data_IF_710726836041
#
_entry.id   IF_710726836041
#
_cell.length_a   1.000
_cell.length_b   1.000
_cell.length_c   1.000
_cell.angle_alpha   90.00
_cell.angle_beta   90.00
_cell.angle_gamma   90.00
#
_symmetry.space_group_name_H-M   'P 1'
#
loop_
_entity.id
_entity.type
_entity.pdbx_description
1 polymer ?
#
# COMPACT_ATOMS: atom_id res chain seq x y z
N UNK A 1 -29.88 -46.18 -51.25
CA UNK A 1 -30.54 -45.48 -50.51
C UNK A 1 -30.00 -44.65 -49.29
N UNK A 2 -29.88 -43.64 -48.64
CA UNK A 2 -29.84 -42.67 -48.35
C UNK A 2 -29.75 -43.07 -46.91
N UNK A 3 -29.40 -42.31 -46.13
CA UNK A 3 -29.22 -40.44 -46.03
C UNK A 3 -27.98 -40.01 -45.38
N UNK A 4 -27.37 -39.44 -45.59
CA UNK A 4 -27.15 -38.01 -45.00
C UNK A 4 -27.28 -37.67 -43.63
N UNK A 5 -25.99 -37.45 -42.88
CA UNK A 5 -26.40 -37.09 -41.63
C UNK A 5 -25.57 -35.78 -41.33
N UNK A 6 -25.87 -34.38 -41.36
CA UNK A 6 -25.13 -33.09 -41.61
C UNK A 6 -25.86 -32.27 -40.34
N UNK A 7 -25.00 -31.96 -39.22
CA UNK A 7 -24.91 -31.15 -38.45
C UNK A 7 -25.20 -31.38 -37.30
N UNK A 8 -23.62 -31.51 -36.30
CA UNK A 8 -24.16 -31.08 -34.71
C UNK A 8 -22.59 -30.28 -34.62
N UNK A 9 -21.99 -29.70 -35.18
CA UNK A 9 -20.60 -28.74 -34.90
C UNK A 9 -20.74 -27.63 -34.33
N UNK A 10 -21.95 -26.61 -34.03
CA UNK A 10 -22.34 -25.16 -34.15
C UNK A 10 -22.60 -25.26 -32.51
N UNK A 11 -22.83 -26.01 -31.90
CA UNK A 11 -23.23 -25.50 -30.44
C UNK A 11 -22.32 -25.04 -29.56
N UNK A 12 -20.86 -25.36 -29.67
CA UNK A 12 -19.79 -24.68 -28.47
C UNK A 12 -19.12 -23.90 -28.32
N UNK A 13 -19.70 -22.24 -29.37
CA UNK A 13 -19.36 -21.16 -29.64
C UNK A 13 -19.82 -19.96 -28.82
N UNK A 14 -21.17 -20.13 -27.96
CA UNK A 14 -21.83 -19.58 -27.69
C UNK A 14 -21.74 -18.72 -25.84
N UNK A 15 -20.80 -19.99 -25.65
CA UNK A 15 -20.52 -19.59 -23.99
C UNK A 15 -19.55 -18.56 -23.65
N UNK A 16 -19.00 -17.77 -24.12
CA UNK A 16 -17.95 -17.02 -23.79
C UNK A 16 -18.21 -15.42 -23.95
N UNK A 17 -20.02 -15.61 -23.74
CA UNK A 17 -20.29 -14.02 -23.06
C UNK A 17 -20.74 -14.19 -21.48
N UNK A 18 -18.90 -14.49 -20.91
CA UNK A 18 -19.16 -14.06 -19.18
C UNK A 18 -19.97 -12.64 -19.11
N UNK A 19 -20.55 -13.30 -17.79
CA UNK A 19 -20.58 -11.74 -16.96
C UNK A 19 -19.83 -11.19 -17.12
N UNK A 20 -19.90 -9.70 -17.31
CA UNK A 20 -18.99 -8.42 -17.74
C UNK A 20 -18.73 -8.26 -16.38
N UNK A 21 -19.79 -8.22 -15.50
CA UNK A 21 -20.05 -7.76 -14.30
C UNK A 21 -19.33 -8.85 -13.35
N UNK A 22 -18.76 -10.22 -13.41
CA UNK A 22 -18.14 -11.16 -12.56
C UNK A 22 -17.15 -10.68 -12.29
N UNK A 23 -16.23 -10.16 -11.53
CA UNK A 23 -15.09 -9.55 -11.13
C UNK A 23 -14.42 -10.74 -11.22
N UNK A 24 -13.34 -11.22 -12.27
CA UNK A 24 -12.46 -12.41 -12.28
C UNK A 24 -11.62 -12.09 -11.01
N UNK A 25 -11.74 -13.29 -10.03
CA UNK A 25 -10.69 -13.28 -9.23
C UNK A 25 -9.48 -13.53 -9.03
N UNK A 26 -8.65 -12.35 -8.49
CA UNK A 26 -7.16 -13.05 -8.88
C UNK A 26 -6.36 -13.73 -7.72
N UNK A 27 -6.23 -15.02 -8.20
CA UNK A 27 -4.95 -15.47 -7.06
C UNK A 27 -3.40 -15.41 -6.74
N UNK A 28 -3.01 -15.23 -5.81
CA UNK A 28 -2.02 -14.72 -5.06
C UNK A 28 -0.71 -15.34 -6.31
N UNK A 29 -1.18 -16.14 -6.53
CA UNK A 29 0.13 -16.86 -7.48
C UNK A 29 -0.51 -16.53 -8.89
N UNK A 30 -1.11 -16.14 -9.95
CA UNK A 30 -1.59 -15.43 -10.96
C UNK A 30 -1.31 -14.10 -10.78
N UNK A 31 -1.61 -13.47 -9.93
CA UNK A 31 -1.07 -12.04 -9.29
C UNK A 31 0.25 -11.76 -9.47
N UNK A 32 1.20 -12.78 -8.53
CA UNK A 32 2.66 -12.98 -9.18
C UNK A 32 3.19 -13.14 -10.42
N UNK A 33 2.89 -13.78 -11.14
CA UNK A 33 3.14 -14.32 -12.60
C UNK A 33 2.50 -12.92 -13.23
N UNK A 34 1.72 -12.30 -13.06
CA UNK A 34 1.48 -11.17 -13.89
C UNK A 34 2.45 -10.35 -13.59
N UNK A 35 2.68 -9.92 -12.39
CA UNK A 35 3.58 -8.72 -11.83
C UNK A 35 5.51 -9.25 -12.42
N UNK A 36 5.33 -10.60 -12.55
CA UNK A 36 6.82 -10.94 -13.26
C UNK A 36 6.71 -10.72 -14.73
N UNK A 37 5.71 -10.82 -15.49
CA UNK A 37 5.78 -10.35 -16.60
C UNK A 37 5.85 -9.38 -17.03
N UNK A 38 5.47 -8.68 -16.49
CA UNK A 38 4.83 -6.94 -16.52
C UNK A 38 6.36 -6.34 -16.11
N UNK A 39 7.66 -6.72 -15.44
CA UNK A 39 8.39 -6.33 -14.82
C UNK A 39 9.37 -6.78 -16.38
N UNK A 40 9.43 -8.11 -17.20
CA UNK A 40 10.21 -8.12 -18.16
C UNK A 40 9.75 -7.37 -19.21
N UNK A 41 8.14 -6.84 -19.34
CA UNK A 41 7.50 -5.96 -20.52
C UNK A 41 8.15 -4.38 -19.84
N UNK A 42 8.77 -4.19 -19.10
CA UNK A 42 9.01 -2.50 -18.52
C UNK A 42 8.93 -1.63 -18.97
N UNK A 43 10.62 -2.09 -20.10
CA UNK A 43 11.02 -1.35 -20.68
C UNK A 43 10.44 -1.20 -22.21
N UNK A 44 9.25 -2.01 -22.39
CA UNK A 44 8.57 -1.46 -23.86
C UNK A 44 7.53 -1.05 -23.42
N UNK A 45 6.83 -1.06 -22.56
CA UNK A 45 5.74 0.00 -21.45
C UNK A 45 6.17 1.51 -21.53
N UNK A 46 7.47 1.69 -21.27
CA UNK A 46 7.84 2.98 -21.34
C UNK A 46 8.02 4.09 -22.87
N UNK A 47 8.46 2.98 -23.79
CA UNK A 47 9.24 3.62 -24.51
C UNK A 47 7.75 3.65 -25.98
N UNK A 48 6.84 2.94 -25.85
CA UNK A 48 5.36 2.97 -26.93
C UNK A 48 4.72 3.60 -26.39
N UNK A 49 4.15 4.61 -27.45
CA UNK A 49 2.52 5.77 -26.95
C UNK A 49 1.39 4.87 -26.93
N UNK A 50 1.34 3.39 -27.37
CA UNK A 50 0.16 2.65 -26.88
C UNK A 50 0.58 1.41 -26.94
N UNK A 51 0.05 0.80 -25.58
CA UNK A 51 0.90 -0.35 -25.06
C UNK A 51 -0.51 -1.87 -25.22
N UNK A 52 -1.15 -1.85 -26.39
CA UNK A 52 -1.62 -2.77 -26.63
C UNK A 52 -1.10 -4.13 -26.82
N UNK A 53 -0.15 -3.94 -28.17
CA UNK A 53 0.99 -4.99 -28.39
C UNK A 53 1.73 -5.37 -27.00
N UNK A 54 2.02 -5.21 -26.04
CA UNK A 54 2.66 -5.02 -24.98
C UNK A 54 1.69 -6.11 -23.96
N UNK A 55 0.00 -5.26 -23.75
CA UNK A 55 -0.79 -6.36 -23.38
C UNK A 55 -1.23 -7.78 -23.65
N UNK A 56 -1.23 -8.24 -25.14
CA UNK A 56 -1.27 -8.76 -26.00
C UNK A 56 -0.27 -9.99 -25.81
N UNK A 57 1.24 -9.68 -25.86
CA UNK A 57 1.90 -10.76 -25.25
C UNK A 57 1.78 -10.63 -23.58
N UNK A 58 1.75 -9.67 -22.88
CA UNK A 58 1.10 -10.66 -21.42
C UNK A 58 0.38 -11.66 -21.57
N UNK A 59 -0.91 -11.53 -22.70
CA UNK A 59 -1.93 -12.75 -22.51
C UNK A 59 -1.38 -14.00 -23.03
N UNK A 60 -0.41 -13.88 -23.77
CA UNK A 60 0.18 -15.22 -24.48
C UNK A 60 0.54 -15.61 -23.59
N UNK A 61 1.97 -14.99 -23.28
CA UNK A 61 3.00 -15.40 -21.69
C UNK A 61 2.33 -15.72 -20.58
N UNK A 62 1.05 -14.96 -19.71
CA UNK A 62 -0.02 -15.75 -19.43
C UNK A 62 -0.63 -17.11 -19.68
N UNK A 63 -1.07 -16.94 -20.69
CA UNK A 63 -1.43 -18.60 -21.22
C UNK A 63 -0.64 -19.43 -21.36
N UNK A 64 0.31 -19.56 -21.67
CA UNK A 64 1.76 -20.61 -21.94
C UNK A 64 1.81 -20.98 -20.71
N UNK A 65 1.51 -20.04 -19.17
CA UNK A 65 1.83 -20.69 -17.78
C UNK A 65 0.09 -21.39 -16.97
N UNK A 66 -0.62 -21.38 -18.25
CA UNK A 66 -1.83 -22.40 -18.13
C UNK A 66 -3.01 -21.09 -17.60
N UNK A 67 -3.00 -19.66 -17.64
CA UNK A 67 -3.74 -18.53 -17.15
C UNK A 67 -4.65 -17.79 -18.00
N UNK A 68 -5.98 -18.25 -18.23
CA UNK A 68 -6.57 -17.54 -19.08
C UNK A 68 -6.98 -16.37 -18.43
N UNK A 69 -6.63 -15.29 -18.72
CA UNK A 69 -7.34 -13.68 -18.61
C UNK A 69 -7.34 -12.93 -19.83
N UNK A 70 -8.42 -12.02 -20.30
CA UNK A 70 -8.35 -11.45 -21.38
C UNK A 70 -7.55 -10.18 -21.07
N UNK A 71 -7.31 -9.16 -22.22
CA UNK A 71 -6.56 -7.89 -22.03
C UNK A 71 -7.38 -7.10 -21.17
N UNK A 72 -8.51 -6.91 -20.86
CA UNK A 72 -9.43 -6.17 -20.59
C UNK A 72 -9.06 -6.13 -18.71
N UNK A 73 -8.98 -7.34 -18.15
CA UNK A 73 -8.97 -7.98 -16.78
C UNK A 73 -7.30 -7.80 -16.91
N UNK A 74 -6.93 -7.92 -17.64
CA UNK A 74 -5.14 -7.52 -17.01
C UNK A 74 -4.66 -6.04 -16.78
N UNK A 75 -5.67 -5.26 -17.66
CA UNK A 75 -5.34 -3.54 -17.58
C UNK A 75 -6.18 -3.20 -16.01
N UNK A 76 -6.97 -3.68 -16.07
CA UNK A 76 -8.14 -3.62 -15.09
C UNK A 76 -7.45 -3.72 -13.73
N UNK A 77 -6.83 -5.03 -13.71
CA UNK A 77 -5.94 -5.26 -12.54
C UNK A 77 -4.66 -4.48 -12.17
N UNK A 78 -4.21 -3.98 -13.66
CA UNK A 78 -2.82 -3.12 -13.30
C UNK A 78 -2.99 -1.83 -13.05
N UNK A 79 -4.64 -1.40 -13.35
CA UNK A 79 -4.49 0.40 -12.97
C UNK A 79 -5.05 0.15 -11.49
N UNK A 80 -6.21 -0.96 -11.16
CA UNK A 80 -6.87 -0.37 -9.48
C UNK A 80 -5.85 -1.58 -8.71
N UNK A 81 -4.90 -2.26 -8.43
CA UNK A 81 -4.37 -2.94 -7.98
C UNK A 81 -5.12 -3.87 -7.45
N UNK A 82 -5.13 -4.97 -6.84
CA UNK A 82 -6.13 -5.95 -6.20
C UNK A 82 -7.25 -5.44 -5.13
N UNK A 83 -8.35 -4.70 -5.09
CA UNK A 83 -9.44 -4.22 -4.35
C UNK A 83 -9.46 -4.96 -3.27
N UNK A 84 -8.40 -6.29 -3.14
CA UNK A 84 -9.02 -6.81 -1.45
C UNK A 84 -7.99 -6.73 -0.71
N UNK A 85 -6.42 -5.76 -1.22
CA UNK A 85 -5.72 -5.43 -0.47
C UNK A 85 -6.02 -3.78 0.51
N UNK A 86 -7.47 -3.46 0.43
CA UNK A 86 -7.75 -2.60 1.34
C UNK A 86 -7.12 -4.18 3.09
N UNK A 87 -6.33 -3.67 3.66
CA UNK A 87 -6.16 -3.88 4.84
C UNK A 87 -6.91 -3.39 5.65
N UNK A 88 -8.47 -4.24 5.58
CA UNK A 88 -8.96 -4.08 6.61
C UNK A 88 -8.27 -4.32 8.13
N UNK A 89 -7.71 -3.23 8.61
CA UNK A 89 -7.63 -3.33 10.13
C UNK A 89 -8.92 -3.91 11.05
N UNK A 90 -8.81 -5.30 10.63
CA UNK A 90 -9.65 -5.81 11.82
C UNK A 90 -8.93 -5.34 13.09
N UNK A 91 -8.94 -4.24 13.64
CA UNK A 91 -8.68 -3.65 14.62
C UNK A 91 -9.66 -5.23 15.60
N UNK A 92 -8.80 -6.03 16.28
CA UNK A 92 -8.90 -7.44 17.00
C UNK A 92 -9.86 -6.58 17.63
N UNK A 93 -11.43 -7.69 17.85
CA UNK A 93 -12.56 -7.19 18.86
C UNK A 93 -11.93 -7.22 19.99
N UNK A 94 -11.56 -5.90 20.69
CA UNK A 94 -11.20 -6.43 22.18
C UNK A 94 -12.27 -6.66 22.90
N UNK A 95 -11.84 -7.95 23.22
CA UNK A 95 -12.67 -8.84 24.19
C UNK A 95 -12.47 -7.71 25.60
N UNK A 96 -12.98 -6.89 25.70
CA UNK A 96 -13.24 -5.91 27.20
C UNK A 96 -14.20 -6.89 28.07
N UNK A 97 -13.53 -8.00 28.26
CA UNK A 97 -13.80 -8.71 29.65
C UNK A 97 -13.09 -8.53 30.72
N UNK A 98 -13.80 -7.32 31.41
CA UNK A 98 -13.51 -6.43 32.57
C UNK A 98 -14.80 -6.19 33.14
N UNK A 99 -15.41 -6.42 33.81
CA UNK A 99 -16.73 -5.44 34.46
C UNK A 99 -16.54 -4.58 35.59
N UNK A 100 -17.05 -3.21 34.96
CA UNK A 100 -16.76 -2.06 35.87
C UNK A 100 -16.61 -1.80 37.02
N UNK A 101 -15.73 -1.40 37.81
CA UNK A 101 -16.03 -1.06 39.46
C UNK A 101 -16.48 0.26 39.21
N UNK A 102 -17.60 0.03 40.20
CA UNK A 102 -18.15 1.54 40.76
C UNK A 102 -17.51 2.21 41.72
N UNK A 103 -16.74 3.09 40.98
CA UNK A 103 -16.49 4.19 41.71
C UNK A 103 -16.85 5.85 41.32
N UNK A 104 -17.36 6.64 42.13
CA UNK A 104 -17.97 7.89 41.36
C UNK A 104 -17.05 8.78 41.94
N UNK A 105 -16.73 10.01 40.78
CA UNK A 105 -16.13 11.49 41.42
C UNK A 105 -14.82 11.38 41.36
N UNK A 106 -14.40 11.87 39.47
CA UNK A 106 -13.97 12.70 39.41
C UNK A 106 -13.95 13.89 38.35
N UNK A 107 -14.63 15.56 38.94
CA UNK A 107 -14.84 16.27 38.06
C UNK A 107 -14.40 16.85 37.04
N UNK A 108 -14.48 17.93 35.51
CA UNK A 108 -14.14 18.69 35.11
C UNK A 108 -12.94 18.32 33.86
N UNK A 109 -13.68 18.61 32.94
CA UNK A 109 -12.96 18.59 32.01
C UNK A 109 -13.33 18.85 30.35
N UNK A 110 -13.60 20.11 30.44
CA UNK A 110 -14.72 20.21 28.97
C UNK A 110 -13.54 20.43 28.06
N UNK A 111 -13.75 20.34 26.99
CA UNK A 111 -13.52 20.76 25.92
C UNK A 111 -13.87 20.52 24.54
N UNK A 112 -13.72 21.35 23.28
CA UNK A 112 -14.68 21.58 22.33
C UNK A 112 -14.47 21.50 20.88
N UNK A 113 -15.59 21.19 20.23
CA UNK A 113 -15.40 21.40 19.03
C UNK A 113 -14.98 21.49 17.99
N UNK A 114 -14.63 20.43 17.10
CA UNK A 114 -14.25 20.49 16.03
C UNK A 114 -15.40 20.80 14.86
N UNK A 115 -15.53 22.28 14.44
CA UNK A 115 -16.04 22.67 13.15
C UNK A 115 -15.68 22.07 11.67
N UNK A 116 -17.21 21.54 11.35
CA UNK A 116 -17.53 20.92 9.76
C UNK A 116 -17.23 22.33 9.19
N UNK A 117 -16.05 21.62 7.94
CA UNK A 117 -15.88 23.22 6.67
C UNK A 117 -16.38 22.75 5.84
N UNK A 118 -17.42 23.54 5.55
CA UNK A 118 -18.15 23.45 4.34
C UNK A 118 -17.27 24.15 3.33
N UNK A 119 -17.11 24.18 1.69
CA UNK A 119 -16.52 24.17 0.86
C UNK A 119 -17.39 25.27 0.53
N UNK A 120 -16.97 26.69 -0.04
CA UNK A 120 -17.69 27.57 -0.91
C UNK A 120 -17.10 27.38 -2.56
N UNK A 121 -18.13 27.28 -3.00
CA UNK A 121 -18.27 27.59 -4.07
C UNK A 121 -18.50 28.65 -4.70
N UNK A 122 -17.22 29.17 -5.49
CA UNK A 122 -16.79 30.45 -5.97
C UNK A 122 -17.19 30.78 -7.79
N UNK A 123 -19.00 30.95 -7.71
CA UNK A 123 -18.94 31.94 -8.79
C UNK A 123 -18.49 33.17 -8.65
N UNK A 124 -17.86 33.85 -10.02
CA UNK A 124 -17.62 34.88 -10.25
C UNK A 124 -18.27 35.23 -11.53
N UNK A 125 -18.65 36.09 -11.30
CA UNK A 125 -19.32 37.03 -12.70
C UNK A 125 -19.15 38.31 -12.51
N UNK A 126 -19.05 39.69 -12.93
CA UNK A 126 -19.30 40.83 -12.90
C UNK A 126 -18.10 41.65 -13.13
N UNK A 127 -17.37 42.36 -14.50
CA UNK A 127 -17.08 43.53 -15.30
C UNK A 127 -17.66 44.46 -14.14
N UNK A 128 -17.24 45.66 -13.72
CA UNK A 128 -17.55 47.27 -14.04
C UNK A 128 -16.00 47.81 -14.10
N UNK A 129 -16.39 49.08 -14.71
CA UNK A 129 -15.36 49.50 -15.63
C UNK A 129 -14.57 50.70 -14.99
N UNK A 130 -13.49 51.60 -14.98
CA UNK A 130 -13.07 52.72 -14.78
C UNK A 130 -13.36 53.81 -13.77
N UNK A 131 -11.83 53.64 -13.49
CA UNK A 131 -11.61 55.66 -13.85
C UNK A 131 -9.92 56.34 -13.79
N UNK A 132 -9.52 57.05 -14.21
CA UNK A 132 -8.61 57.15 -14.78
C UNK A 132 -8.00 58.17 -12.99
N UNK A 133 -6.92 57.65 -12.74
CA UNK A 133 -5.96 58.47 -11.94
C UNK A 133 -4.77 58.63 -11.64
N UNK A 134 -4.19 59.46 -11.51
CA UNK A 134 -2.34 59.85 -11.89
C UNK A 134 -1.52 58.73 -11.45
N UNK A 135 -0.50 58.58 -11.92
CA UNK A 135 0.42 57.78 -11.43
C UNK A 135 1.82 58.40 -10.87
N UNK A 136 1.39 58.28 -9.46
CA UNK A 136 3.20 58.87 -8.84
C UNK A 136 3.29 58.60 -7.72
N UNK A 137 3.37 57.59 -6.87
CA UNK A 137 4.17 57.03 -5.92
C UNK A 137 4.53 56.18 -5.63
N UNK A 138 5.10 54.82 -6.74
CA UNK A 138 4.93 53.50 -6.74
C UNK A 138 6.21 52.74 -6.23
N UNK A 139 7.62 53.57 -5.55
CA UNK A 139 8.90 53.17 -5.43
C UNK A 139 8.85 52.47 -4.25
N UNK A 140 7.92 52.45 -3.18
CA UNK A 140 7.68 51.56 -1.64
C UNK A 140 7.31 50.19 -1.76
N UNK A 141 6.25 49.53 -2.81
CA UNK A 141 5.56 48.63 -3.16
C UNK A 141 6.20 47.85 -3.41
N UNK A 142 7.28 47.99 -4.06
CA UNK A 142 8.15 46.82 -4.87
C UNK A 142 8.89 46.44 -3.56
N UNK A 143 9.59 47.46 -2.92
CA UNK A 143 10.69 46.73 -1.74
C UNK A 143 9.40 45.55 -1.04
N UNK A 144 8.17 46.01 -0.50
CA UNK A 144 7.59 45.23 0.37
C UNK A 144 7.48 44.25 0.34
N UNK A 145 7.08 43.73 -1.31
CA UNK A 145 6.77 42.28 -2.22
C UNK A 145 8.15 41.70 -2.32
N UNK A 146 9.42 42.29 -2.60
CA UNK A 146 10.42 42.00 -2.32
C UNK A 146 10.64 41.13 -0.92
N UNK A 147 10.76 41.97 -0.16
CA UNK A 147 10.69 41.38 1.42
C UNK A 147 10.22 40.50 1.33
N UNK A 148 8.71 40.07 1.49
CA UNK A 148 7.57 38.89 1.55
C UNK A 148 8.22 37.83 0.73
N UNK A 149 8.66 38.30 -0.76
CA UNK A 149 9.10 36.80 -1.37
C UNK A 149 10.34 36.13 -0.53
N UNK A 150 11.40 37.17 -0.18
CA UNK A 150 12.29 36.43 0.48
C UNK A 150 12.45 35.78 1.41
N UNK A 151 11.58 36.33 2.39
CA UNK A 151 10.98 35.51 3.51
C UNK A 151 10.25 34.04 3.64
N UNK A 152 9.45 34.18 2.28
CA UNK A 152 9.20 33.22 1.89
C UNK A 152 9.68 31.83 1.24
N UNK A 153 10.79 32.21 0.71
CA UNK A 153 11.63 31.60 0.34
C UNK A 153 12.70 30.95 1.56
N UNK A 154 13.38 31.72 1.95
CA UNK A 154 13.89 31.58 3.35
C UNK A 154 13.20 30.40 4.09
N UNK A 155 11.95 30.49 4.33
CA UNK A 155 11.12 30.00 4.80
C UNK A 155 10.33 28.41 4.53
N UNK A 156 10.46 28.24 3.00
CA UNK A 156 10.36 27.08 2.23
C UNK A 156 11.84 26.27 1.97
N UNK A 157 13.31 26.82 2.24
CA UNK A 157 14.45 26.13 2.81
C UNK A 157 14.58 25.49 4.05
N UNK A 158 14.15 26.28 5.18
CA UNK A 158 14.18 25.87 5.94
C UNK A 158 13.19 24.27 6.30
N UNK A 159 11.99 24.42 5.64
CA UNK A 159 11.18 23.15 5.88
C UNK A 159 11.78 21.91 5.48
N UNK A 160 12.55 22.35 3.95
CA UNK A 160 12.87 21.35 3.27
C UNK A 160 13.90 20.32 4.06
N UNK A 161 14.97 21.88 4.91
CA UNK A 161 16.01 20.95 5.77
C UNK A 161 15.19 20.34 6.88
N UNK A 162 14.73 20.54 7.47
CA UNK A 162 13.55 20.78 8.59
C UNK A 162 13.29 18.57 8.40
N UNK A 163 12.53 18.63 7.20
CA UNK A 163 11.65 17.34 6.46
C UNK A 163 13.48 16.28 6.49
N UNK A 164 14.03 17.00 5.87
CA UNK A 164 15.90 16.20 5.78
C UNK A 164 16.29 15.60 7.29
N UNK A 165 16.17 16.75 8.19
CA UNK A 165 16.85 16.62 9.24
C UNK A 165 15.54 15.28 10.33
N UNK A 166 14.14 15.56 9.91
CA UNK A 166 12.94 14.79 10.13
C UNK A 166 13.66 12.99 9.86
N UNK A 167 13.69 13.20 8.24
CA UNK A 167 14.05 11.86 7.76
C UNK A 167 15.71 10.69 8.24
N UNK A 168 16.71 11.72 8.82
CA UNK A 168 18.17 11.47 9.27
C UNK A 168 17.44 10.68 10.72
N UNK A 169 16.39 11.90 11.32
CA UNK A 169 16.03 11.30 13.11
C UNK A 169 14.89 9.43 12.99
N UNK A 170 14.42 9.67 12.33
CA UNK A 170 13.17 8.14 11.81
C UNK A 170 14.70 6.96 11.09
N UNK A 171 15.04 7.14 10.77
CA UNK A 171 16.04 6.28 10.11
C UNK A 171 17.16 5.96 11.44
N UNK A 172 17.95 6.90 12.34
CA UNK A 172 18.52 6.32 13.17
C UNK A 172 17.99 5.52 14.18
N UNK A 173 16.67 6.36 14.89
CA UNK A 173 15.07 5.17 15.45
C UNK A 173 15.56 4.21 14.94
N UNK A 174 15.11 3.52 13.72
CA UNK A 174 15.02 2.42 13.01
C UNK A 174 16.23 1.59 13.32
N UNK A 175 17.24 2.23 12.97
CA UNK A 175 18.44 1.38 13.14
C UNK A 175 18.63 0.92 14.64
N UNK A 176 18.46 2.25 15.84
CA UNK A 176 18.31 1.66 17.09
C UNK A 176 17.22 0.60 17.19
N UNK A 177 16.22 0.52 16.75
CA UNK A 177 14.95 -0.53 17.22
C UNK A 177 15.89 -1.67 16.60
N UNK A 178 16.39 -1.88 15.01
CA UNK A 178 17.19 -3.01 15.19
C UNK A 178 17.88 -3.76 15.67
N UNK A 179 18.79 -2.78 16.42
CA UNK A 179 19.80 -3.31 17.06
C UNK A 179 19.52 -4.01 17.82
N UNK A 180 18.58 -3.09 19.10
CA UNK A 180 17.61 -3.81 20.17
C UNK A 180 16.90 -5.03 19.60
N UNK A 181 16.22 -5.22 18.66
CA UNK A 181 15.91 -6.72 18.02
C UNK A 181 16.87 -7.77 17.68
N UNK A 182 18.00 -7.06 17.40
CA UNK A 182 19.02 -8.38 17.10
C UNK A 182 19.68 -9.02 18.65
N UNK A 183 19.78 -7.85 19.41
CA UNK A 183 20.23 -8.66 21.00
C UNK A 183 18.95 -8.80 21.54
N UNK A 184 18.02 -8.87 21.50
CA UNK A 184 16.78 -9.77 22.28
C UNK A 184 16.39 -11.35 21.42
N UNK A 185 17.22 -11.37 19.87
CA UNK A 185 17.28 -12.57 18.85
C UNK A 185 18.33 -13.54 19.48
N UNK A 186 19.57 -12.30 19.86
CA UNK A 186 20.56 -13.36 20.27
C UNK A 186 20.58 -13.92 21.67
N UNK A 187 19.62 -13.28 22.83
CA UNK A 187 19.68 -13.71 24.07
C UNK A 187 18.81 -14.81 23.90
N UNK A 188 17.76 -14.92 23.34
CA UNK A 188 16.86 -16.19 22.78
C UNK A 188 17.43 -17.48 22.33
N UNK A 189 18.36 -17.01 21.38
CA UNK A 189 19.28 -18.15 20.98
C UNK A 189 20.15 -18.71 21.75
N UNK A 190 20.34 -17.42 23.12
CA UNK A 190 21.28 -18.41 23.94
C UNK A 190 20.46 -18.90 25.05
N UNK A 191 19.49 -18.55 25.56
CA UNK A 191 18.77 -19.52 25.98
C UNK A 191 18.43 -20.66 25.55
N UNK A 192 17.92 -20.82 24.17
CA UNK A 192 17.41 -22.23 23.64
C UNK A 192 19.01 -23.00 23.65
N UNK A 193 19.87 -22.53 23.67
CA UNK A 193 21.10 -23.47 23.38
C UNK A 193 21.21 -23.67 24.82
N UNK A 194 21.34 -23.12 25.56
CA UNK A 194 21.03 -23.53 26.78
C UNK A 194 20.19 -25.18 27.48
N UNK A 195 18.70 -24.87 26.85
CA UNK A 195 18.17 -26.06 26.74
C UNK A 195 18.36 -26.98 26.31
N UNK A 196 18.80 -27.03 25.01
CA UNK A 196 19.60 -28.11 24.23
C UNK A 196 20.54 -28.42 25.01
N UNK A 197 21.30 -27.91 25.54
CA UNK A 197 22.27 -28.67 26.31
C UNK A 197 22.00 -29.03 27.46
N UNK A 198 20.91 -28.73 28.55
CA UNK A 198 20.36 -29.79 29.01
C UNK A 198 19.99 -30.99 28.58
N UNK A 199 19.08 -30.58 27.48
CA UNK A 199 18.06 -32.03 27.02
C UNK A 199 19.54 -32.83 27.06
N UNK A 200 20.41 -32.64 25.84
CA UNK A 200 21.27 -33.38 25.83
C UNK A 200 22.18 -33.96 26.95
N UNK A 201 22.23 -33.21 28.38
CA UNK A 201 22.83 -34.12 29.78
C UNK A 201 22.08 -34.79 29.88
N UNK A 202 20.61 -34.92 29.78
CA UNK A 202 19.57 -35.73 30.11
C UNK A 202 19.43 -37.48 29.46
N UNK A 203 19.44 -36.86 28.33
CA UNK A 203 19.40 -37.88 27.29
C UNK A 203 20.71 -38.84 27.55
N UNK A 204 22.30 -38.16 27.86
CA UNK A 204 23.38 -39.00 28.43
C UNK A 204 23.04 -39.52 29.53
N UNK A 205 22.45 -38.81 30.90
CA UNK A 205 21.88 -39.64 32.04
C UNK A 205 21.15 -40.79 31.62
N UNK A 206 20.00 -40.48 30.94
CA UNK A 206 19.01 -41.96 30.43
C UNK A 206 19.94 -43.13 29.86
N UNK A 207 20.31 -42.51 29.24
CA UNK A 207 21.46 -43.69 28.47
C UNK A 207 22.28 -44.18 29.30
N UNK A 208 22.95 -43.55 30.17
CA UNK A 208 23.91 -44.32 30.95
C UNK A 208 23.05 -45.64 32.27
N UNK A 209 21.99 -44.85 32.93
CA UNK A 209 21.25 -45.73 33.21
C UNK A 209 20.44 -46.90 32.75
N UNK A 210 20.66 -46.59 31.46
CA UNK A 210 19.78 -48.27 30.66
C UNK A 210 21.35 -49.09 30.24
N UNK A 211 22.09 -47.85 30.49
CA UNK A 211 23.36 -49.10 30.73
C UNK A 211 23.66 -49.99 31.98
N UNK A 212 23.55 -49.39 32.88
CA UNK A 212 23.71 -50.07 34.04
C UNK A 212 22.96 -51.11 34.52
N UNK A 213 21.32 -50.94 34.07
CA UNK A 213 20.29 -52.01 34.04
C UNK A 213 20.73 -53.32 33.12
N UNK A 214 21.08 -53.53 32.58
CA UNK A 214 21.56 -54.82 31.56
C UNK A 214 23.01 -55.26 32.22
#
# INVERSE_FOLDING_TARGET
MAAVGMGTENARARNAAGNPNERTQWSESETFALIRIWQDHLSDLRRVKHNRKVYEANTEDLSALGIKKTIREIIFEMQHGSPDDECEDEEPPLETSEPPPDDPTTAGGSSPSAAELDSPASSSSGSVRSASGSPRSSGTKKKSQRNLLSRLLEEQRQLRLAIEKSRQNEFLQRQKEIEQREKEIEQRERLVALQEKAAEREERFIAALEKFCK
#
